data_IF_276854533318
#
_entry.id   IF_276854533318
#
_cell.length_a   1.000
_cell.length_b   1.000
_cell.length_c   1.000
_cell.angle_alpha   90.00
_cell.angle_beta   90.00
_cell.angle_gamma   90.00
#
_symmetry.space_group_name_H-M   'P 1'
#
loop_
_entity.id
_entity.type
_entity.pdbx_description
1 polymer ?
#
# COMPACT_ATOMS: atom_id res chain seq x y z
N UNK A 1 8.06 4.88 -4.89
CA UNK A 1 8.94 4.12 -5.69
C UNK A 1 10.53 3.91 -5.97
N UNK A 2 11.19 3.21 -6.15
CA UNK A 2 12.46 3.30 -6.24
C UNK A 2 13.14 3.05 -7.44
N UNK A 3 12.17 2.59 -8.68
CA UNK A 3 12.11 2.32 -9.69
C UNK A 3 11.46 3.83 -10.69
N UNK A 4 12.44 4.21 -11.65
CA UNK A 4 12.05 5.44 -12.59
C UNK A 4 10.56 4.72 -13.45
N UNK A 5 10.87 3.59 -13.81
CA UNK A 5 9.66 3.67 -14.83
C UNK A 5 8.17 3.58 -14.24
N UNK A 6 8.36 3.12 -12.81
CA UNK A 6 7.16 2.75 -11.70
C UNK A 6 6.83 4.19 -11.52
N UNK A 7 7.94 5.08 -11.21
CA UNK A 7 6.96 6.63 -11.46
C UNK A 7 6.25 7.37 -12.15
N UNK A 8 7.31 6.83 -13.60
CA UNK A 8 6.82 7.80 -14.80
C UNK A 8 4.80 7.35 -14.94
N UNK A 9 4.71 5.47 -14.72
CA UNK A 9 3.49 4.88 -14.33
C UNK A 9 2.49 5.30 -13.73
N UNK A 10 2.86 5.66 -12.27
CA UNK A 10 2.06 6.25 -11.40
C UNK A 10 1.95 8.09 -11.44
N UNK A 11 2.67 8.67 -12.50
CA UNK A 11 2.10 9.99 -12.58
C UNK A 11 1.42 9.94 -13.85
N UNK A 12 1.19 8.93 -14.30
CA UNK A 12 0.24 8.98 -15.70
C UNK A 12 -1.20 8.37 -14.62
N UNK A 13 -1.07 7.46 -14.05
CA UNK A 13 -2.15 7.66 -13.28
C UNK A 13 -3.13 8.12 -13.01
N UNK A 14 -3.12 9.71 -12.76
CA UNK A 14 -3.49 11.16 -12.53
C UNK A 14 -4.32 11.32 -13.66
N UNK A 15 -3.84 10.67 -14.77
CA UNK A 15 -4.53 11.25 -16.05
C UNK A 15 -6.19 10.53 -16.28
N UNK A 16 -6.01 9.03 -14.99
CA UNK A 16 -7.03 8.77 -15.72
C UNK A 16 -8.23 9.24 -14.73
N UNK A 17 -9.44 9.00 -15.82
CA UNK A 17 -10.62 9.51 -15.21
C UNK A 17 -12.19 8.34 -14.86
N UNK A 18 -12.19 8.09 -13.61
CA UNK A 18 -13.17 7.66 -13.42
C UNK A 18 -14.23 7.99 -13.26
N UNK A 19 -15.80 7.33 -13.99
CA UNK A 19 -16.73 7.93 -13.51
C UNK A 19 -17.39 7.29 -11.97
N UNK A 20 -18.42 7.31 -12.03
CA UNK A 20 -19.15 6.69 -10.34
C UNK A 20 -19.28 5.44 -10.79
N UNK A 21 -19.86 4.88 -11.76
CA UNK A 21 -20.10 3.52 -12.17
C UNK A 21 -18.60 3.30 -11.95
N UNK A 22 -17.45 3.29 -12.29
CA UNK A 22 -16.18 2.75 -12.44
C UNK A 22 -15.99 2.58 -10.92
N UNK A 23 -15.78 3.63 -10.11
CA UNK A 23 -15.50 3.79 -8.99
C UNK A 23 -16.72 2.83 -7.71
N UNK A 24 -17.60 2.55 -8.17
CA UNK A 24 -18.82 1.49 -7.65
C UNK A 24 -18.07 -0.16 -7.80
N UNK A 25 -18.03 -0.05 -9.54
CA UNK A 25 -17.48 -1.36 -9.70
C UNK A 25 -15.99 -2.21 -9.30
N UNK A 26 -15.17 -1.08 -9.08
CA UNK A 26 -13.45 -0.80 -8.63
C UNK A 26 -14.08 -1.84 -7.02
N UNK A 27 -14.43 -0.81 -6.17
CA UNK A 27 -14.78 -0.96 -4.78
C UNK A 27 -15.71 -2.18 -4.20
N UNK A 28 -16.34 -3.17 -5.30
CA UNK A 28 -17.19 -4.12 -5.17
C UNK A 28 -16.30 -5.22 -5.55
N UNK A 29 -14.97 -4.70 -6.11
CA UNK A 29 -13.98 -6.54 -6.13
C UNK A 29 -13.39 -6.31 -5.15
N UNK A 30 -12.95 -5.17 -4.33
CA UNK A 30 -12.13 -5.54 -2.74
C UNK A 30 -13.00 -5.51 -1.75
N UNK A 31 -13.62 -6.71 -1.15
CA UNK A 31 -13.96 -6.68 0.16
C UNK A 31 -13.57 -5.80 1.49
N UNK A 32 -14.31 -5.01 2.01
CA UNK A 32 -13.85 -4.75 3.41
C UNK A 32 -13.10 -5.38 4.26
N UNK A 33 -13.80 -6.56 4.28
CA UNK A 33 -13.10 -7.33 5.34
C UNK A 33 -11.52 -7.89 5.18
N UNK A 34 -11.20 -8.29 3.54
CA UNK A 34 -9.86 -8.14 2.92
C UNK A 34 -8.75 -7.56 3.08
N UNK A 35 -9.25 -5.76 3.51
CA UNK A 35 -8.08 -5.06 3.93
C UNK A 35 -8.25 -4.24 5.72
N UNK A 36 -9.05 -5.51 6.09
CA UNK A 36 -9.09 -5.12 7.47
C UNK A 36 -8.24 -5.65 7.98
N UNK A 37 -7.21 -5.32 9.08
CA UNK A 37 -6.43 -6.08 10.08
C UNK A 37 -5.28 -5.53 10.20
N UNK A 38 -3.70 -5.62 10.05
CA UNK A 38 -2.85 -5.31 10.25
C UNK A 38 -2.36 -4.71 9.34
N UNK A 39 -1.43 -3.64 9.47
CA UNK A 39 -1.07 -2.22 8.67
C UNK A 39 0.18 -3.20 7.88
N UNK A 40 0.40 -4.02 8.54
CA UNK A 40 1.83 -4.88 7.51
C UNK A 40 1.53 -6.32 7.50
N UNK A 41 1.85 -6.73 6.10
CA UNK A 41 1.16 -8.27 5.78
C UNK A 41 1.35 -8.95 6.96
N UNK A 42 0.89 -9.74 7.73
CA UNK A 42 1.23 -10.97 8.76
C UNK A 42 2.31 -11.58 8.67
N UNK A 43 3.13 -11.78 7.32
CA UNK A 43 4.22 -12.35 7.56
C UNK A 43 5.19 -11.18 7.67
N UNK A 44 4.64 -9.96 7.52
CA UNK A 44 5.89 -8.99 7.83
C UNK A 44 5.75 -8.05 9.36
N UNK A 45 4.82 -8.94 9.56
CA UNK A 45 4.87 -8.11 11.17
C UNK A 45 5.43 -8.60 12.46
N UNK A 46 6.39 -9.47 12.77
CA UNK A 46 7.18 -9.80 13.24
C UNK A 46 8.69 -8.93 13.23
N UNK A 47 8.46 -8.18 12.32
CA UNK A 47 9.43 -7.33 11.83
C UNK A 47 9.14 -5.52 12.39
N UNK A 48 8.13 -5.62 12.99
CA UNK A 48 8.02 -4.51 13.29
C UNK A 48 8.33 -4.49 15.01
N UNK A 49 8.83 -5.02 15.54
CA UNK A 49 9.78 -5.60 16.81
C UNK A 49 11.00 -5.54 16.61
N UNK A 50 11.33 -6.84 16.30
CA UNK A 50 12.55 -8.09 16.00
C UNK A 50 13.51 -6.81 15.57
N UNK A 51 13.51 -5.91 14.67
CA UNK A 51 14.97 -5.13 14.54
C UNK A 51 14.72 -3.64 14.89
N UNK A 52 14.26 -3.34 15.73
CA UNK A 52 13.52 -2.37 16.35
C UNK A 52 14.99 -1.55 17.17
N UNK A 53 16.03 -1.94 16.58
CA UNK A 53 17.81 -2.01 17.53
C UNK A 53 17.57 -0.12 17.73
N UNK A 54 18.05 0.24 19.22
CA UNK A 54 18.68 1.96 19.53
C UNK A 54 20.38 1.70 19.23
N UNK A 55 20.75 3.02 18.69
CA UNK A 55 21.84 2.88 18.95
C UNK A 55 22.68 3.37 19.94
N UNK A 56 23.54 2.32 21.08
CA UNK A 56 24.28 2.71 22.34
C UNK A 56 24.84 3.94 22.43
N UNK A 57 24.30 4.36 23.70
CA UNK A 57 25.04 5.89 24.03
C UNK A 57 26.87 5.63 24.07
N UNK A 58 27.15 6.95 23.51
CA UNK A 58 28.70 7.01 23.83
C UNK A 58 28.98 7.33 25.49
#
# INVERSE_FOLDING_TARGET
TTKVKNLDDNFEAVKVKLSKEDLIEISAVVPAGDVAGLRVMGILEPYSWRIANTLPQK
#
